data_IF_269621287978
#
_entry.id   IF_269621287978
#
_cell.length_a   1.000
_cell.length_b   1.000
_cell.length_c   1.000
_cell.angle_alpha   90.00
_cell.angle_beta   90.00
_cell.angle_gamma   90.00
#
_symmetry.space_group_name_H-M   'P 1'
#
loop_
_entity.id
_entity.type
_entity.pdbx_description
1 polymer ?
#
# COMPACT_ATOMS: atom_id res chain seq x y z
N UNK A 1 -49.17 59.39 5.64
CA UNK A 1 -49.89 57.59 4.68
C UNK A 1 -47.92 56.72 5.44
N UNK A 2 -48.53 55.67 6.54
CA UNK A 2 -47.59 54.82 6.77
C UNK A 2 -47.48 53.84 5.73
N UNK A 3 -46.52 53.18 5.37
CA UNK A 3 -46.04 52.36 5.14
C UNK A 3 -44.57 51.90 4.67
N UNK A 4 -43.86 50.75 4.53
CA UNK A 4 -42.57 50.64 4.14
C UNK A 4 -42.25 49.44 3.30
N UNK A 5 -41.48 49.29 3.02
CA UNK A 5 -40.50 48.26 2.04
C UNK A 5 -39.27 48.01 1.97
N UNK A 6 -38.49 47.64 3.17
CA UNK A 6 -37.89 46.13 3.21
C UNK A 6 -36.60 46.13 2.87
N UNK A 7 -35.36 46.02 3.20
CA UNK A 7 -34.28 45.43 3.48
C UNK A 7 -34.62 43.99 2.13
N UNK A 8 -33.88 43.35 1.18
CA UNK A 8 -33.44 42.62 0.67
C UNK A 8 -32.01 42.65 0.71
N UNK A 9 -31.65 41.78 1.98
CA UNK A 9 -30.44 41.51 2.30
C UNK A 9 -30.43 40.05 0.76
N UNK A 10 -29.47 40.11 0.18
CA UNK A 10 -28.74 39.11 -0.51
C UNK A 10 -28.14 38.22 0.21
N UNK A 11 -29.51 37.55 0.66
CA UNK A 11 -29.16 36.07 1.25
C UNK A 11 -28.18 35.11 0.18
N UNK A 12 -26.86 34.58 0.34
CA UNK A 12 -26.32 33.92 -0.70
C UNK A 12 -27.12 32.42 -0.86
N UNK A 13 -28.02 32.50 -1.35
CA UNK A 13 -28.31 30.90 -2.21
C UNK A 13 -27.43 30.22 -1.68
N UNK A 14 -27.14 29.49 -0.45
CA UNK A 14 -26.75 28.29 -0.15
C UNK A 14 -27.86 27.56 -0.48
N UNK A 15 -27.17 26.90 -1.80
CA UNK A 15 -28.01 26.03 -2.36
C UNK A 15 -27.99 24.66 -1.69
N UNK A 16 -28.94 24.27 -0.77
CA UNK A 16 -29.24 22.85 -0.76
C UNK A 16 -28.21 22.13 -0.06
N UNK A 17 -27.88 21.86 1.24
CA UNK A 17 -27.47 21.08 2.45
C UNK A 17 -28.40 19.27 2.37
N UNK A 18 -28.89 19.29 0.53
CA UNK A 18 -29.34 17.79 0.63
C UNK A 18 -28.26 16.68 0.81
N UNK A 19 -28.37 16.76 1.89
CA UNK A 19 -27.65 15.45 2.67
C UNK A 19 -26.66 13.98 1.35
N UNK A 20 -25.40 14.98 1.33
CA UNK A 20 -24.78 13.91 0.30
C UNK A 20 -23.99 13.62 0.92
N UNK A 21 -24.75 12.15 0.93
CA UNK A 21 -23.88 10.63 0.96
C UNK A 21 -23.25 10.28 0.04
N UNK A 22 -22.21 9.46 0.87
CA UNK A 22 -20.61 8.47 0.20
C UNK A 22 -21.62 7.37 -0.37
N UNK A 23 -21.53 8.54 -2.55
CA UNK A 23 -21.41 7.10 -3.32
C UNK A 23 -21.35 5.69 -3.23
N UNK A 24 -20.20 5.37 -2.49
CA UNK A 24 -19.66 4.28 -1.95
C UNK A 24 -20.35 3.33 -0.94
N UNK A 25 -20.59 4.14 0.18
CA UNK A 25 -20.90 3.47 0.99
C UNK A 25 -22.28 3.78 2.02
N UNK A 26 -23.32 5.01 1.12
CA UNK A 26 -24.35 5.39 1.08
C UNK A 26 -24.33 6.42 3.01
N UNK A 27 -22.95 6.12 3.60
CA UNK A 27 -23.06 6.68 4.77
C UNK A 27 -22.97 8.42 4.56
N UNK A 28 -23.53 9.07 5.39
CA UNK A 28 -23.45 10.45 5.42
C UNK A 28 -22.25 11.06 6.56
N UNK A 29 -21.84 10.50 7.08
CA UNK A 29 -20.24 10.84 7.98
C UNK A 29 -19.80 11.68 7.19
N UNK A 30 -18.77 12.81 7.54
CA UNK A 30 -17.58 13.29 7.33
C UNK A 30 -17.54 13.37 5.75
N UNK A 31 -18.19 13.67 4.92
CA UNK A 31 -18.49 13.73 3.26
C UNK A 31 -17.61 15.00 2.76
N UNK A 32 -16.68 14.65 1.76
CA UNK A 32 -16.05 15.51 0.84
C UNK A 32 -16.45 15.22 -0.54
N UNK A 33 -15.86 16.02 -1.05
CA UNK A 33 -15.89 15.72 -2.76
C UNK A 33 -14.24 15.35 -3.12
N UNK A 34 -14.11 13.76 -3.70
CA UNK A 34 -13.32 13.42 -3.74
C UNK A 34 -13.50 12.92 -5.73
N UNK A 35 -12.42 13.71 -6.35
CA UNK A 35 -12.73 13.35 -8.33
C UNK A 35 -14.03 14.07 -8.35
N UNK A 36 -14.47 14.90 -8.04
CA UNK A 36 -16.43 15.86 -8.60
C UNK A 36 -17.07 14.42 -7.62
N UNK A 37 -17.15 13.45 -6.87
CA UNK A 37 -17.83 12.80 -6.07
C UNK A 37 -17.65 12.87 -5.12
N UNK A 38 -19.35 13.04 -4.43
CA UNK A 38 -19.45 13.03 -2.82
C UNK A 38 -18.54 11.41 -2.22
N UNK A 39 -17.67 11.39 -1.25
CA UNK A 39 -16.89 10.33 -0.42
C UNK A 39 -16.88 10.52 1.23
N UNK A 40 -17.00 9.31 2.02
CA UNK A 40 -17.08 10.27 3.15
C UNK A 40 -15.16 9.33 3.39
N UNK A 41 -14.90 9.96 4.25
CA UNK A 41 -13.45 10.02 5.58
C UNK A 41 -12.80 8.64 4.93
N UNK A 42 -13.66 7.61 5.57
CA UNK A 42 -13.09 6.29 5.13
C UNK A 42 -13.04 5.82 4.11
N UNK A 43 -13.87 6.34 2.81
CA UNK A 43 -13.65 5.71 1.64
C UNK A 43 -12.93 6.31 0.38
N UNK A 44 -12.61 7.62 1.23
CA UNK A 44 -11.90 8.92 0.53
C UNK A 44 -10.16 8.17 0.83
N UNK A 45 -10.01 8.32 2.04
CA UNK A 45 -8.80 7.60 2.78
C UNK A 45 -8.23 5.90 1.81
N UNK A 46 -9.17 5.16 1.70
CA UNK A 46 -9.08 3.70 0.98
C UNK A 46 -8.85 3.98 -0.42
N UNK A 47 -9.38 4.92 -0.82
CA UNK A 47 -9.19 5.72 -2.64
C UNK A 47 -7.62 6.18 -2.65
N UNK A 48 -7.56 6.79 -2.00
CA UNK A 48 -6.13 7.39 -1.61
C UNK A 48 -5.39 6.79 -1.23
N UNK A 49 -5.16 5.91 -0.77
CA UNK A 49 -4.33 4.73 -0.39
C UNK A 49 -3.97 3.68 -2.07
N UNK A 50 -5.18 3.40 -2.52
CA UNK A 50 -5.00 2.39 -4.07
C UNK A 50 -4.35 3.41 -4.85
N UNK A 51 -4.76 4.72 -4.68
CA UNK A 51 -4.28 6.07 -5.80
C UNK A 51 -2.56 6.07 -5.57
N UNK A 52 -2.20 6.18 -4.51
CA UNK A 52 -0.63 6.44 -4.23
C UNK A 52 -0.32 4.55 -4.61
N UNK A 53 -0.44 3.91 -4.02
CA UNK A 53 0.10 2.25 -4.47
C UNK A 53 -0.03 2.01 -6.20
N UNK A 54 -0.93 2.78 -6.97
CA UNK A 54 -0.63 2.75 -8.08
C UNK A 54 0.35 3.57 -9.06
N UNK A 55 0.38 4.80 -8.54
CA UNK A 55 1.24 6.04 -8.36
C UNK A 55 2.50 5.44 -8.39
N UNK A 56 3.23 4.57 -7.40
CA UNK A 56 4.52 4.16 -6.54
C UNK A 56 4.61 3.01 -8.30
N UNK A 57 3.66 1.80 -8.17
CA UNK A 57 3.77 0.81 -8.77
C UNK A 57 4.09 1.32 -10.54
N UNK A 58 2.95 2.68 -11.14
CA UNK A 58 3.50 3.04 -12.36
C UNK A 58 4.78 3.81 -12.74
N UNK A 59 5.33 4.54 -11.49
CA UNK A 59 6.87 5.46 -11.77
C UNK A 59 7.55 4.65 -11.12
N UNK A 60 7.85 3.24 -10.51
CA UNK A 60 8.87 2.26 -10.91
C UNK A 60 8.90 1.06 -12.04
N UNK A 61 8.31 1.75 -13.11
CA UNK A 61 7.24 0.48 -14.14
C UNK A 61 7.17 -1.07 -13.46
N UNK A 62 6.68 -1.24 -12.67
CA UNK A 62 6.47 -2.96 -11.76
C UNK A 62 5.50 -3.21 -12.44
N UNK A 63 4.75 -4.44 -12.23
CA UNK A 63 3.89 -5.00 -12.58
C UNK A 63 2.19 -4.43 -11.61
N UNK A 64 1.38 -4.21 -12.44
CA UNK A 64 0.44 -3.48 -12.03
C UNK A 64 -0.59 -3.99 -10.16
N UNK A 65 -1.07 -3.71 -9.43
CA UNK A 65 -1.52 -3.75 -8.73
C UNK A 65 -3.01 -5.23 -8.62
N UNK A 66 -2.67 -6.35 -8.56
CA UNK A 66 -3.47 -7.49 -8.58
C UNK A 66 -3.53 -7.87 -7.38
N UNK A 67 -4.16 -9.58 -7.39
CA UNK A 67 -4.22 -10.36 -6.45
C UNK A 67 -3.19 -11.05 -5.42
N UNK A 68 -1.83 -10.85 -6.38
CA UNK A 68 -0.62 -11.29 -6.02
C UNK A 68 0.55 -10.36 -5.08
N UNK A 69 0.48 -10.44 -3.53
CA UNK A 69 1.24 -9.48 -3.02
C UNK A 69 3.04 -10.09 -3.36
N UNK A 70 3.57 -11.00 -4.14
CA UNK A 70 4.84 -11.23 -4.10
C UNK A 70 5.72 -9.91 -4.70
N UNK A 71 6.88 -9.42 -4.02
CA UNK A 71 7.22 -8.92 -4.57
C UNK A 71 9.12 -9.30 -3.27
N UNK A 72 10.31 -8.46 -4.49
CA UNK A 72 11.45 -8.86 -3.39
C UNK A 72 11.65 -7.48 -3.15
N UNK A 73 11.31 -6.58 -3.17
CA UNK A 73 11.17 -5.51 -2.34
C UNK A 73 10.42 -5.09 -1.67
N UNK A 74 10.83 -4.57 -0.31
CA UNK A 74 10.10 -4.88 0.67
C UNK A 74 8.87 -3.65 0.81
N UNK A 75 9.52 -2.18 0.39
CA UNK A 75 8.66 -1.12 -0.01
C UNK A 75 7.58 -1.10 -1.09
N UNK A 76 7.79 -1.87 -2.17
CA UNK A 76 6.75 -2.28 -2.99
C UNK A 76 5.87 -3.32 -2.60
N UNK A 77 6.03 -4.20 -1.23
CA UNK A 77 5.35 -4.91 -0.59
C UNK A 77 4.05 -4.40 0.25
N UNK A 78 5.05 -3.39 1.11
CA UNK A 78 3.88 -2.69 1.56
C UNK A 78 2.93 -1.61 0.40
N UNK A 79 3.53 -1.27 -0.34
CA UNK A 79 2.28 -0.47 -1.52
C UNK A 79 1.39 -1.55 -1.68
N UNK A 80 1.43 -2.64 -2.02
CA UNK A 80 0.96 -4.16 -2.40
C UNK A 80 -0.29 -4.50 -1.69
N UNK A 81 -0.03 -4.28 0.15
CA UNK A 81 -0.59 -4.62 1.18
C UNK A 81 -1.28 -3.95 1.34
N UNK A 82 -0.94 -2.42 1.40
CA UNK A 82 -1.49 -1.09 1.97
C UNK A 82 -2.76 -0.92 0.85
N UNK A 83 -2.78 -0.97 -0.44
CA UNK A 83 -3.79 -1.35 -1.68
C UNK A 83 -4.91 -2.53 -1.57
N UNK A 84 -4.45 -3.82 -0.77
CA UNK A 84 -5.05 -5.14 -0.64
C UNK A 84 -6.14 -4.55 0.49
N UNK A 85 -5.86 -3.77 1.42
CA UNK A 85 -6.42 -4.02 2.51
C UNK A 85 -7.57 -2.64 2.69
N UNK A 86 -6.88 -1.93 1.96
CA UNK A 86 -8.58 -0.83 1.34
C UNK A 86 -8.95 -1.09 0.18
N UNK A 87 -8.65 -1.85 -0.78
CA UNK A 87 -9.49 -2.68 -1.54
C UNK A 87 -10.46 -3.62 -0.76
N UNK A 88 -10.16 -3.92 0.65
CA UNK A 88 -11.27 -4.91 1.71
C UNK A 88 -11.48 -4.07 2.31
N UNK A 89 -11.31 -2.56 2.73
CA UNK A 89 -12.26 -1.53 3.49
C UNK A 89 -13.73 -1.28 2.30
N UNK A 90 -13.41 -1.15 0.98
CA UNK A 90 -14.32 -0.81 0.15
C UNK A 90 -15.12 -1.90 0.14
N UNK A 91 -14.78 -2.55 -0.22
CA UNK A 91 -15.47 -4.05 -0.90
C UNK A 91 -16.59 -4.34 0.67
N UNK A 92 -16.01 -4.04 1.83
CA UNK A 92 -16.79 -4.35 3.25
C UNK A 92 -17.91 -3.54 3.17
N UNK A 93 -17.70 -2.20 2.93
CA UNK A 93 -18.67 -1.03 3.05
C UNK A 93 -19.53 -0.71 1.67
N UNK A 94 -19.45 -1.50 1.08
CA UNK A 94 -19.71 -0.88 -0.39
C UNK A 94 -21.48 -1.58 -0.56
N UNK A 95 -22.43 -0.86 -0.43
CA UNK A 95 -23.96 -0.24 -0.47
C UNK A 95 -24.47 -1.04 -1.41
N UNK A 96 -23.78 -1.18 -2.59
CA UNK A 96 -24.19 -1.95 -3.84
C UNK A 96 -23.08 -2.79 -4.23
N UNK A 97 -22.85 -4.08 -4.18
CA UNK A 97 -22.45 -5.11 -4.76
C UNK A 97 -22.49 -4.79 -6.24
N UNK A 98 -21.21 -4.64 -7.42
CA UNK A 98 -21.44 -4.36 -8.67
C UNK A 98 -22.44 -5.90 -8.99
N UNK A 99 -23.61 -5.43 -10.05
CA UNK A 99 -24.42 -6.55 -10.52
C UNK A 99 -23.39 -7.63 -10.79
N UNK A 100 -23.26 -8.72 -10.40
CA UNK A 100 -22.38 -9.52 -11.25
C UNK A 100 -23.57 -10.24 -12.43
N UNK A 101 -22.99 -9.79 -13.48
CA UNK A 101 -22.95 -10.07 -14.68
C UNK A 101 -22.41 -11.21 -15.01
N UNK A 102 -23.08 -12.52 -14.39
CA UNK A 102 -22.92 -13.53 -15.09
C UNK A 102 -23.10 -14.08 -16.75
N UNK A 103 -22.36 -13.23 -17.31
CA UNK A 103 -22.07 -13.52 -18.85
C UNK A 103 -21.13 -14.96 -18.96
N UNK A 104 -22.04 -15.92 -18.46
CA UNK A 104 -21.53 -17.27 -19.34
C UNK A 104 -21.68 -16.86 -20.77
N UNK A 105 -20.78 -16.14 -21.69
CA UNK A 105 -20.84 -16.52 -23.09
C UNK A 105 -19.18 -16.98 -23.50
N UNK A 106 -18.65 -17.74 -23.94
CA UNK A 106 -17.52 -18.38 -24.94
C UNK A 106 -17.97 -17.26 -26.13
N UNK A 107 -17.17 -16.02 -25.88
CA UNK A 107 -16.92 -15.17 -27.48
C UNK A 107 -15.65 -15.14 -28.20
N UNK A 108 -15.77 -16.15 -29.20
CA UNK A 108 -14.40 -16.48 -30.19
C UNK A 108 -13.90 -14.68 -30.53
N UNK A 109 -12.54 -15.11 -30.62
CA UNK A 109 -12.14 -13.98 -31.14
C UNK A 109 -12.36 -14.16 -32.58
N UNK A 110 -12.01 -12.32 -33.52
CA UNK A 110 -11.33 -12.25 -34.30
C UNK A 110 -10.57 -11.22 -34.40
N UNK A 111 -9.23 -11.33 -35.01
CA UNK A 111 -8.67 -10.38 -35.98
C UNK A 111 -8.65 -9.17 -35.90
N UNK A 112 -7.17 -7.89 -35.83
CA UNK A 112 -6.67 -7.43 -36.63
C UNK A 112 -7.20 -5.97 -37.17
N UNK A 113 -5.97 -5.36 -36.78
CA UNK A 113 -5.76 -4.09 -37.69
C UNK A 113 -5.48 -3.20 -37.31
N UNK A 114 -4.51 -2.26 -37.47
CA UNK A 114 -3.90 -1.06 -37.46
C UNK A 114 -4.14 0.35 -37.31
N UNK A 115 -3.42 1.06 -37.17
CA UNK A 115 -2.50 2.36 -37.28
C UNK A 115 -3.08 3.59 -36.53
N UNK A 116 -2.38 4.26 -35.97
CA UNK A 116 -2.04 5.99 -36.32
C UNK A 116 -2.68 6.44 -35.19
N UNK A 117 -2.47 7.64 -34.86
CA UNK A 117 -0.96 8.49 -34.88
C UNK A 117 -0.27 9.50 -33.88
N UNK A 118 0.09 10.31 -34.12
CA UNK A 118 1.27 10.78 -32.95
C UNK A 118 0.61 11.99 -32.63
N UNK A 119 1.00 12.29 -31.48
CA UNK A 119 -0.13 13.43 -30.63
C UNK A 119 1.37 14.15 -29.72
N UNK A 120 2.07 15.08 -30.23
CA UNK A 120 3.15 15.45 -29.24
C UNK A 120 2.60 16.51 -28.74
N UNK A 121 3.41 17.37 -27.14
CA UNK A 121 3.37 18.51 -26.69
C UNK A 121 4.28 18.35 -25.46
N UNK A 122 4.76 19.55 -25.26
CA UNK A 122 6.49 19.72 -24.62
C UNK A 122 5.94 20.26 -23.14
N UNK A 123 6.98 20.06 -22.38
CA UNK A 123 7.92 20.62 -21.34
C UNK A 123 6.77 21.32 -20.42
N UNK A 124 7.75 22.36 -19.53
CA UNK A 124 8.99 22.04 -18.34
C UNK A 124 8.80 22.39 -16.68
N UNK A 125 9.13 21.96 -15.91
CA UNK A 125 9.49 23.21 -14.90
C UNK A 125 8.09 22.91 -13.27
N UNK A 126 8.41 23.21 -12.07
CA UNK A 126 10.03 22.94 -11.37
C UNK A 126 9.13 22.55 -9.34
N UNK A 127 10.15 22.31 -8.63
CA UNK A 127 10.51 22.43 -7.60
C UNK A 127 9.50 23.11 -6.71
N UNK A 128 8.98 22.26 -5.90
CA UNK A 128 9.16 22.49 -4.92
C UNK A 128 9.52 21.90 -3.32
N UNK A 129 10.81 22.41 -2.10
CA UNK A 129 10.89 21.60 -1.13
C UNK A 129 9.77 21.74 -0.10
N UNK A 130 9.79 20.81 0.81
CA UNK A 130 8.53 21.39 2.33
C UNK A 130 8.59 19.50 2.51
N UNK A 131 9.56 18.95 3.54
CA UNK A 131 9.86 19.08 4.97
C UNK A 131 8.73 19.14 5.65
N UNK A 132 8.90 17.89 6.78
CA UNK A 132 8.34 17.65 7.80
C UNK A 132 7.09 16.66 8.32
N UNK A 133 7.25 15.39 7.97
CA UNK A 133 6.25 14.31 8.90
C UNK A 133 7.07 14.19 10.04
N UNK A 134 6.38 14.58 11.09
CA UNK A 134 6.60 14.38 12.46
C UNK A 134 6.48 13.21 13.01
N UNK A 135 7.70 12.50 13.38
CA UNK A 135 7.86 10.84 13.93
C UNK A 135 7.46 11.28 15.26
N UNK A 136 6.97 9.85 15.17
CA UNK A 136 6.62 9.53 16.54
C UNK A 136 7.42 9.45 17.86
N UNK A 137 7.64 9.92 18.84
CA UNK A 137 8.51 9.84 19.84
C UNK A 137 8.52 8.93 20.77
N UNK A 138 9.94 8.25 20.94
CA UNK A 138 10.08 7.47 22.10
C UNK A 138 9.84 5.57 21.52
N UNK A 139 10.32 5.50 20.41
CA UNK A 139 11.23 3.80 20.28
C UNK A 139 12.66 4.38 21.22
N UNK A 140 12.99 4.09 22.20
CA UNK A 140 14.29 4.33 22.94
C UNK A 140 15.41 3.14 21.60
N UNK A 141 16.40 4.37 21.24
CA UNK A 141 17.11 3.33 20.15
C UNK A 141 18.13 2.15 21.22
N UNK A 142 17.88 1.10 20.59
CA UNK A 142 18.75 0.18 21.80
C UNK A 142 20.29 0.04 21.59
N UNK A 143 20.67 0.42 22.80
CA UNK A 143 21.93 0.50 23.39
C UNK A 143 22.85 -0.47 22.20
N UNK A 144 24.40 -0.30 22.39
CA UNK A 144 25.23 -1.38 21.58
C UNK A 144 25.14 -2.47 22.14
N UNK A 145 25.24 -2.61 24.11
CA UNK A 145 25.59 -3.95 24.23
C UNK A 145 24.20 -4.60 23.82
N UNK A 146 22.84 -4.29 23.83
CA UNK A 146 21.75 -4.66 23.36
C UNK A 146 22.19 -5.51 21.94
N UNK A 147 22.31 -4.99 21.28
CA UNK A 147 22.31 -5.13 20.00
C UNK A 147 23.63 -5.98 19.42
N UNK A 148 24.81 -6.26 20.48
CA UNK A 148 25.65 -7.23 20.38
C UNK A 148 25.13 -8.55 20.98
N UNK A 149 24.12 -8.52 21.83
CA UNK A 149 23.70 -9.95 22.57
C UNK A 149 22.87 -10.21 21.23
N UNK A 150 21.79 -9.34 20.76
CA UNK A 150 20.66 -10.03 20.03
C UNK A 150 21.80 -10.30 18.56
N UNK A 151 22.76 -10.16 18.00
CA UNK A 151 23.27 -10.41 16.84
C UNK A 151 23.99 -11.91 17.43
N UNK A 152 24.82 -12.07 18.65
CA UNK A 152 25.18 -13.37 19.29
C UNK A 152 23.90 -14.15 18.96
N UNK A 153 22.74 -13.88 19.67
CA UNK A 153 21.68 -14.85 19.66
C UNK A 153 20.82 -15.56 18.36
N UNK A 154 20.95 -14.49 17.47
CA UNK A 154 20.97 -14.54 15.77
C UNK A 154 21.75 -15.42 15.10
N UNK A 155 22.83 -15.47 15.54
CA UNK A 155 24.72 -16.31 15.45
C UNK A 155 24.31 -18.07 15.54
N UNK A 156 23.67 -17.65 17.07
CA UNK A 156 23.58 -19.04 17.52
C UNK A 156 22.19 -19.65 16.77
N UNK A 157 21.34 -19.07 16.52
CA UNK A 157 20.64 -19.41 15.54
C UNK A 157 20.14 -19.58 14.06
N UNK A 158 21.46 -19.50 13.47
CA UNK A 158 22.44 -19.41 12.44
C UNK A 158 22.97 -20.49 12.34
N UNK A 159 23.61 -20.90 13.87
CA UNK A 159 24.20 -22.15 13.59
C UNK A 159 23.35 -23.90 13.97
N UNK A 160 22.19 -23.56 14.34
CA UNK A 160 21.53 -24.59 14.58
C UNK A 160 20.14 -24.83 13.27
N UNK A 161 20.14 -23.77 12.72
CA UNK A 161 19.57 -23.94 11.91
C UNK A 161 20.42 -24.76 10.32
N UNK A 162 21.58 -24.13 10.14
CA UNK A 162 22.72 -25.00 9.40
C UNK A 162 22.77 -26.67 9.94
N UNK A 163 22.95 -26.78 11.14
CA UNK A 163 22.77 -28.50 11.72
C UNK A 163 21.27 -29.11 11.31
N UNK A 164 20.49 -28.07 11.87
CA UNK A 164 19.02 -29.15 11.18
C UNK A 164 19.03 -29.07 9.51
N UNK A 165 19.50 -28.35 8.81
CA UNK A 165 19.58 -28.03 7.21
C UNK A 165 20.99 -29.55 6.58
N UNK A 166 21.79 -29.69 7.35
CA UNK A 166 22.31 -30.70 7.21
C UNK A 166 21.63 -32.24 7.66
N UNK A 167 20.99 -32.40 8.39
CA UNK A 167 20.52 -33.64 8.78
C UNK A 167 19.00 -33.28 7.69
N UNK A 168 18.34 -32.18 7.18
CA UNK A 168 17.28 -32.39 6.21
C UNK A 168 18.05 -32.82 5.05
N UNK A 169 18.87 -32.04 4.34
CA UNK A 169 19.74 -32.85 3.14
C UNK A 169 19.57 -34.39 3.22
N UNK A 170 20.26 -34.70 3.86
CA UNK A 170 20.39 -36.34 4.37
C UNK A 170 18.83 -36.86 4.10
N UNK A 171 18.09 -36.69 4.73
CA UNK A 171 16.40 -37.75 4.27
C UNK A 171 16.50 -36.86 2.55
N UNK A 172 16.09 -37.49 1.16
CA UNK A 172 16.20 -37.80 0.34
C UNK A 172 14.55 -37.75 -0.10
N UNK A 173 13.52 -38.00 0.95
CA UNK A 173 11.72 -37.80 0.98
C UNK A 173 11.20 -36.11 0.57
N UNK A 174 9.81 -36.43 0.35
CA UNK A 174 9.35 -35.16 -0.09
C UNK A 174 9.01 -34.05 1.66
N UNK A 175 9.02 -35.12 2.30
CA UNK A 175 9.41 -34.22 3.39
C UNK A 175 10.45 -33.76 4.14
N UNK A 176 11.46 -34.11 3.95
CA UNK A 176 13.36 -33.82 4.12
C UNK A 176 13.42 -32.41 2.82
N UNK A 177 12.58 -32.40 1.64
CA UNK A 177 12.99 -31.46 0.52
C UNK A 177 12.15 -30.49 1.24
N UNK A 178 10.82 -30.49 1.77
CA UNK A 178 9.89 -29.51 2.25
C UNK A 178 11.11 -28.68 3.60
N UNK A 179 11.52 -29.36 4.20
CA UNK A 179 12.40 -29.02 5.11
C UNK A 179 13.73 -28.23 5.00
N UNK A 180 13.77 -28.51 3.82
CA UNK A 180 15.11 -28.04 3.69
C UNK A 180 15.00 -26.68 2.98
N UNK A 181 13.47 -26.79 2.49
CA UNK A 181 13.51 -25.27 1.70
C UNK A 181 12.77 -24.23 2.98
N UNK A 182 12.34 -24.50 4.11
CA UNK A 182 11.63 -24.08 5.48
C UNK A 182 13.18 -23.08 5.75
N UNK A 183 14.02 -24.33 5.82
CA UNK A 183 15.20 -24.11 6.95
C UNK A 183 16.05 -23.09 6.42
N UNK A 184 16.23 -23.53 4.68
CA UNK A 184 16.65 -22.32 4.13
C UNK A 184 16.10 -20.91 4.01
N UNK A 185 14.47 -20.84 3.82
CA UNK A 185 13.97 -19.61 4.24
C UNK A 185 14.68 -18.71 5.61
N UNK A 186 14.42 -19.35 6.61
CA UNK A 186 14.75 -19.09 7.54
C UNK A 186 16.10 -18.56 8.35
N UNK A 187 17.44 -18.81 7.51
CA UNK A 187 18.68 -18.81 7.46
C UNK A 187 18.81 -17.87 6.71
N UNK A 188 17.86 -17.21 5.58
CA UNK A 188 18.11 -15.88 4.76
C UNK A 188 17.26 -15.41 5.46
N UNK A 189 16.12 -15.38 6.28
CA UNK A 189 15.63 -14.59 6.75
C UNK A 189 16.70 -13.87 8.40
N UNK A 190 17.63 -14.64 8.88
CA UNK A 190 18.30 -14.59 9.89
C UNK A 190 19.36 -13.91 9.61
N UNK A 191 19.89 -13.82 8.33
CA UNK A 191 21.01 -13.44 7.65
C UNK A 191 20.65 -12.25 7.24
N UNK A 192 19.74 -12.09 6.98
CA UNK A 192 19.06 -9.97 6.65
C UNK A 192 18.74 -9.33 7.95
N UNK A 193 18.54 -9.93 8.71
CA UNK A 193 18.61 -9.16 9.89
C UNK A 193 20.12 -8.88 10.69
N UNK A 194 20.77 -9.89 10.28
CA UNK A 194 22.24 -9.98 10.89
C UNK A 194 22.44 -8.29 10.02
N UNK A 195 22.53 -8.56 8.68
CA UNK A 195 22.72 -7.20 7.68
C UNK A 195 22.34 -6.32 9.00
N UNK A 196 20.47 -5.86 8.88
CA UNK A 196 20.51 -4.69 9.33
C UNK A 196 20.97 -4.28 10.70
N UNK A 197 21.38 -5.47 11.84
CA UNK A 197 21.93 -4.80 12.61
C UNK A 197 23.35 -4.36 12.67
N UNK A 198 23.76 -5.32 11.67
CA UNK A 198 25.20 -4.22 11.25
C UNK A 198 25.25 -3.18 10.76
N UNK A 199 24.36 -2.79 9.93
CA UNK A 199 24.15 -1.39 9.41
C UNK A 199 23.43 -0.60 10.66
N UNK A 200 22.67 -0.90 11.50
CA UNK A 200 22.34 -0.04 12.75
C UNK A 200 23.45 0.53 13.33
N UNK A 201 24.48 -0.95 13.37
CA UNK A 201 25.41 -0.90 14.73
C UNK A 201 26.73 -0.05 13.92
N UNK A 202 26.76 0.10 12.58
CA UNK A 202 27.42 1.44 11.88
C UNK A 202 27.18 2.71 12.17
N UNK A 203 26.11 2.63 11.89
CA UNK A 203 25.25 3.84 12.02
C UNK A 203 25.17 4.94 13.88
N UNK A 204 25.62 4.06 14.35
CA UNK A 204 26.30 4.05 16.10
C UNK A 204 27.44 4.71 16.00
N UNK A 205 27.97 4.50 15.51
CA UNK A 205 29.21 4.59 15.59
C UNK A 205 29.91 6.64 14.65
N UNK A 206 30.04 7.24 15.27
CA UNK A 206 30.25 8.40 14.90
C UNK A 206 31.78 8.22 14.07
N UNK A 207 31.82 8.77 12.66
CA UNK A 207 32.71 8.73 12.20
C UNK A 207 34.12 10.18 12.75
#
# INVERSE_FOLDING_TARGET
MFSPVNLASTDAIVTDSTTRSCVWCSSSDDIAELRGEPRCGRCREAEQVIAAAREFVGFYGLRPLGASLTSDDEEEREHRVAARDAWAVLNQTRTQPPLRARSGKRGTAPSTSTTRTAGHTTAPKAKNVGSGSARPADVSRPDREELMSRAQSLLGQLSEIEERLAVAQADPGLSGRAKVSDLTAKRDSVLRTLAALEKAKRALEPA
#
